data_IF_816176787968
#
_entry.id   IF_816176787968
#
_cell.length_a   1.000
_cell.length_b   1.000
_cell.length_c   1.000
_cell.angle_alpha   90.00
_cell.angle_beta   90.00
_cell.angle_gamma   90.00
#
_symmetry.space_group_name_H-M   'P 1'
#
loop_
_entity.id
_entity.type
_entity.pdbx_description
1 polymer ?
#
# COMPACT_ATOMS: atom_id res chain seq x y z
N UNK A 1 1.02 -31.61 -20.63
CA UNK A 1 0.29 -31.23 -19.30
C UNK A 1 0.46 -30.31 -18.67
N UNK A 2 -0.55 -28.81 -18.62
CA UNK A 2 -0.11 -27.65 -17.57
C UNK A 2 -0.66 -28.15 -16.38
N UNK A 3 -0.25 -28.00 -15.17
CA UNK A 3 -0.48 -28.15 -14.01
C UNK A 3 -1.30 -26.99 -13.51
N UNK A 4 -2.57 -26.86 -13.85
CA UNK A 4 -3.16 -26.02 -13.08
C UNK A 4 -3.14 -25.77 -11.36
N UNK A 5 -2.48 -24.61 -11.65
CA UNK A 5 -2.60 -23.81 -10.02
C UNK A 5 -3.40 -23.69 -9.50
N UNK A 6 -4.46 -24.61 -8.56
CA UNK A 6 -5.59 -23.99 -7.47
C UNK A 6 -4.95 -23.10 -6.43
N UNK A 7 -5.90 -22.26 -6.43
CA UNK A 7 -5.84 -21.09 -5.25
C UNK A 7 -6.81 -21.55 -4.63
N UNK A 8 -6.48 -21.92 -3.08
CA UNK A 8 -7.87 -21.89 -2.26
C UNK A 8 -7.66 -20.76 -1.10
N UNK A 9 -8.92 -20.44 -0.47
CA UNK A 9 -8.48 -19.58 0.58
C UNK A 9 -8.67 -20.16 1.50
N UNK A 10 -7.47 -19.85 2.61
CA UNK A 10 -7.24 -20.61 3.76
C UNK A 10 -7.23 -19.47 5.04
N UNK A 11 -7.65 -18.44 4.96
CA UNK A 11 -7.60 -17.83 6.24
C UNK A 11 -8.24 -16.16 5.77
N UNK A 12 -8.71 -15.43 6.54
CA UNK A 12 -8.69 -13.75 6.50
C UNK A 12 -8.01 -13.08 7.37
N UNK A 13 -7.55 -11.59 7.39
CA UNK A 13 -6.58 -11.05 7.96
C UNK A 13 -7.53 -10.05 8.95
N UNK A 14 -8.84 -10.23 8.95
CA UNK A 14 -9.67 -9.56 9.93
C UNK A 14 -9.41 -9.21 10.89
N UNK A 15 -9.03 -10.58 11.92
CA UNK A 15 -9.35 -10.51 13.08
C UNK A 15 -8.01 -11.55 13.87
N UNK A 16 -6.99 -11.56 13.84
CA UNK A 16 -5.49 -12.38 14.17
C UNK A 16 -5.50 -12.54 15.26
N UNK A 17 -5.51 -13.36 16.06
CA UNK A 17 -4.75 -13.81 17.10
C UNK A 17 -3.43 -13.51 17.62
N UNK A 18 -3.12 -12.80 18.29
CA UNK A 18 -1.78 -13.02 18.72
C UNK A 18 -1.42 -13.18 20.02
N UNK A 19 -0.62 -14.04 20.02
CA UNK A 19 0.02 -14.66 21.05
C UNK A 19 1.42 -14.44 21.16
N UNK A 20 2.26 -13.74 22.44
CA UNK A 20 3.61 -13.86 22.53
C UNK A 20 4.06 -14.68 23.39
N UNK A 21 5.74 -15.28 23.39
CA UNK A 21 6.15 -16.03 24.66
C UNK A 21 7.29 -15.08 24.02
N UNK A 22 8.58 -15.54 24.77
CA UNK A 22 9.90 -14.35 25.17
C UNK A 22 10.96 -14.67 23.49
N UNK A 23 10.60 -16.23 23.22
CA UNK A 23 11.44 -16.81 21.78
C UNK A 23 10.77 -16.83 20.68
N UNK A 24 8.97 -16.74 20.60
CA UNK A 24 7.93 -17.38 19.80
C UNK A 24 6.72 -16.42 20.01
N UNK A 25 6.48 -15.58 18.74
CA UNK A 25 5.40 -14.51 18.52
C UNK A 25 4.58 -15.75 17.29
N UNK A 26 3.41 -15.87 17.99
CA UNK A 26 2.49 -16.93 17.05
C UNK A 26 1.44 -15.65 16.59
N UNK A 27 0.70 -16.09 15.17
CA UNK A 27 -0.44 -15.28 14.63
C UNK A 27 -1.47 -16.80 14.29
N UNK A 28 -2.43 -16.37 14.98
CA UNK A 28 -3.50 -17.46 14.31
C UNK A 28 -4.94 -16.81 13.82
N UNK A 29 -4.52 -16.96 12.31
CA UNK A 29 -5.56 -16.47 11.88
C UNK A 29 -7.16 -17.92 11.16
N UNK A 30 -7.55 -17.57 11.05
CA UNK A 30 -9.30 -18.65 10.81
C UNK A 30 -10.24 -17.56 9.75
N UNK A 31 -10.62 -18.61 9.25
CA UNK A 31 -11.81 -17.53 8.00
C UNK A 31 -13.59 -17.90 8.62
N UNK A 32 -13.51 -18.40 10.03
CA UNK A 32 -14.92 -18.50 10.57
C UNK A 32 -15.12 -20.14 9.98
N UNK A 33 -14.50 -20.60 9.52
CA UNK A 33 -14.84 -22.23 9.79
C UNK A 33 -13.68 -23.45 10.57
N UNK A 34 -13.72 -24.56 10.17
CA UNK A 34 -12.43 -25.32 11.12
C UNK A 34 -10.66 -24.85 10.62
N UNK A 35 -10.58 -24.21 9.68
CA UNK A 35 -9.17 -24.10 9.13
C UNK A 35 -8.72 -22.95 10.27
N UNK A 36 -7.83 -23.34 10.42
CA UNK A 36 -6.73 -22.67 11.33
C UNK A 36 -5.50 -22.67 10.49
N UNK A 37 -4.39 -20.92 10.39
CA UNK A 37 -3.35 -21.11 9.87
C UNK A 37 -2.52 -20.38 10.80
N UNK A 38 -1.53 -20.97 11.35
CA UNK A 38 -0.97 -20.48 12.35
C UNK A 38 0.46 -19.93 11.81
N UNK A 39 0.96 -18.51 11.95
CA UNK A 39 2.39 -18.15 11.66
C UNK A 39 3.13 -17.95 12.71
N UNK A 40 3.98 -18.55 12.93
CA UNK A 40 5.00 -18.81 13.60
C UNK A 40 6.33 -17.56 13.41
N UNK A 41 6.58 -16.86 13.86
CA UNK A 41 8.04 -16.01 13.90
C UNK A 41 8.76 -16.67 15.56
N UNK A 42 9.37 -16.99 14.81
CA UNK A 42 10.92 -17.73 16.27
C UNK A 42 12.58 -16.69 15.50
N UNK A 43 12.56 -16.49 16.95
CA UNK A 43 13.82 -15.18 17.11
C UNK A 43 15.13 -16.70 16.17
N UNK A 44 15.87 -15.69 15.64
CA UNK A 44 17.22 -16.26 15.13
C UNK A 44 18.38 -15.23 14.76
N UNK A 45 19.08 -15.26 15.92
CA UNK A 45 20.17 -13.73 15.94
C UNK A 45 21.59 -14.55 14.59
N UNK A 46 21.09 -15.58 14.63
CA UNK A 46 22.73 -15.67 13.18
C UNK A 46 22.01 -16.30 12.25
N UNK A 47 22.53 -16.65 10.97
CA UNK A 47 21.93 -16.63 10.02
C UNK A 47 20.83 -16.08 9.04
N UNK A 48 20.86 -16.70 8.01
CA UNK A 48 19.82 -15.85 7.41
C UNK A 48 18.11 -15.88 7.74
N UNK A 49 17.20 -15.33 6.67
CA UNK A 49 15.74 -15.83 6.94
C UNK A 49 15.42 -16.78 6.36
N UNK A 50 14.48 -17.71 7.48
CA UNK A 50 14.37 -19.02 6.46
C UNK A 50 12.87 -18.67 6.79
N UNK A 51 11.80 -19.01 5.87
CA UNK A 51 10.60 -19.63 5.24
C UNK A 51 10.67 -21.23 5.42
N UNK A 52 9.57 -21.44 6.40
CA UNK A 52 9.25 -23.16 5.66
C UNK A 52 7.95 -23.00 6.31
N UNK A 53 7.17 -23.80 5.49
CA UNK A 53 5.23 -24.34 5.81
C UNK A 53 5.45 -25.70 5.96
N UNK A 54 4.32 -26.20 7.22
CA UNK A 54 4.26 -27.12 7.23
C UNK A 54 2.99 -27.41 7.60
N UNK A 55 2.21 -28.77 6.48
CA UNK A 55 0.50 -29.16 7.01
C UNK A 55 0.55 -30.29 7.74
N UNK A 56 0.62 -30.14 9.12
CA UNK A 56 0.14 -31.44 10.17
C UNK A 56 -1.40 -31.93 9.38
N UNK A 57 -2.52 -31.55 9.13
CA UNK A 57 -3.60 -31.78 9.03
C UNK A 57 -3.83 -31.04 7.73
N UNK A 58 -5.41 -31.22 7.37
CA UNK A 58 -5.86 -30.60 6.07
C UNK A 58 -7.02 -29.32 6.93
N UNK A 59 -6.99 -29.61 8.37
CA UNK A 59 -7.80 -28.35 9.01
C UNK A 59 -5.96 -27.03 9.62
N UNK A 60 -5.33 -27.67 9.70
CA UNK A 60 -4.20 -26.89 10.60
C UNK A 60 -3.38 -26.69 9.51
N UNK A 61 -2.84 -25.34 8.95
CA UNK A 61 -1.64 -25.29 8.52
C UNK A 61 -0.57 -24.43 9.49
N UNK A 62 0.82 -24.82 9.79
CA UNK A 62 1.89 -24.11 10.22
C UNK A 62 2.64 -23.34 9.33
N UNK A 63 3.12 -21.81 9.53
CA UNK A 63 3.90 -21.06 8.66
C UNK A 63 5.09 -20.58 9.63
N UNK A 64 6.77 -21.57 9.21
CA UNK A 64 7.11 -20.99 10.04
C UNK A 64 8.11 -20.05 9.96
N UNK A 65 8.28 -18.60 10.26
CA UNK A 65 9.25 -17.58 9.86
C UNK A 65 10.49 -17.61 10.67
N UNK A 66 11.27 -17.77 10.66
CA UNK A 66 12.98 -17.36 11.29
C UNK A 66 13.33 -16.84 10.88
N UNK A 67 13.99 -15.43 11.48
CA UNK A 67 14.14 -13.86 11.30
C UNK A 67 14.63 -12.95 12.22
N UNK A 68 15.88 -12.68 11.84
CA UNK A 68 16.54 -11.68 13.16
C UNK A 68 16.02 -10.67 13.94
N UNK A 69 14.51 -10.17 12.68
CA UNK A 69 13.50 -9.27 13.25
C UNK A 69 12.24 -9.76 14.56
N UNK A 70 12.45 -10.94 14.62
CA UNK A 70 11.55 -11.85 15.51
C UNK A 70 11.72 -11.39 16.51
N UNK A 71 13.56 -11.15 17.02
CA UNK A 71 13.92 -11.50 18.28
C UNK A 71 13.80 -9.72 18.37
N UNK A 72 13.43 -9.44 19.99
CA UNK A 72 13.45 -8.01 20.61
C UNK A 72 14.64 -7.19 20.24
N UNK A 73 14.48 -6.12 19.55
CA UNK A 73 15.57 -5.06 19.27
C UNK A 73 16.54 -5.48 18.20
N UNK A 74 16.40 -6.57 17.90
CA UNK A 74 17.44 -6.84 16.62
C UNK A 74 16.89 -6.29 14.99
N UNK A 75 15.49 -6.63 15.26
CA UNK A 75 15.13 -5.33 14.04
C UNK A 75 15.33 -4.48 13.98
N UNK A 76 16.65 -3.64 13.25
CA UNK A 76 17.03 -2.34 12.91
C UNK A 76 16.16 -2.37 11.64
N UNK A 77 15.00 -2.00 11.56
CA UNK A 77 14.53 -1.23 10.50
C UNK A 77 15.36 0.17 10.46
N UNK A 78 16.47 -0.10 9.66
CA UNK A 78 17.10 1.28 9.00
C UNK A 78 15.44 2.40 8.43
N UNK A 79 14.96 2.76 8.59
CA UNK A 79 14.23 4.09 8.39
C UNK A 79 14.81 4.76 7.43
N UNK A 80 15.24 5.15 6.19
CA UNK A 80 16.13 5.70 5.48
C UNK A 80 15.45 6.85 5.82
N UNK A 81 15.72 7.76 7.12
CA UNK A 81 15.42 8.99 7.14
C UNK A 81 15.58 9.67 5.94
N UNK A 82 14.40 9.97 5.11
CA UNK A 82 15.26 10.71 3.93
C UNK A 82 13.68 10.97 2.76
N UNK A 83 13.71 11.82 2.65
CA UNK A 83 12.33 11.83 1.30
C UNK A 83 11.84 10.96 0.74
N UNK A 84 11.23 10.04 0.34
CA UNK A 84 10.99 9.58 -1.09
C UNK A 84 11.16 9.75 -2.06
N UNK A 85 11.14 9.29 -3.40
CA UNK A 85 11.64 9.22 -4.46
C UNK A 85 10.30 10.09 -5.14
N UNK A 86 9.49 9.49 -4.63
CA UNK A 86 7.53 10.35 -4.71
C UNK A 86 7.68 11.66 -4.60
N UNK A 87 8.23 12.05 -2.96
CA UNK A 87 8.06 13.35 -2.33
C UNK A 87 8.98 14.28 -2.79
N UNK A 88 10.24 13.93 -3.42
CA UNK A 88 11.25 14.75 -4.18
C UNK A 88 10.36 14.55 -5.23
N UNK A 89 9.50 14.24 -6.10
CA UNK A 89 8.96 14.66 -7.82
C UNK A 89 7.82 15.37 -7.44
N UNK A 90 6.91 15.33 -6.53
CA UNK A 90 6.15 15.87 -6.15
C UNK A 90 6.69 17.57 -5.70
N UNK A 91 7.71 17.23 -4.91
CA UNK A 91 8.42 19.10 -4.57
C UNK A 91 8.55 19.54 -6.14
N UNK A 92 9.89 18.61 -6.91
CA UNK A 92 10.20 19.23 -8.40
C UNK A 92 8.49 19.77 -9.10
N UNK A 93 7.52 19.10 -8.87
CA UNK A 93 6.62 19.79 -9.68
C UNK A 93 5.82 20.97 -9.35
N UNK A 94 5.66 20.66 -7.83
CA UNK A 94 5.33 22.01 -7.56
C UNK A 94 6.03 23.27 -7.70
N UNK A 95 7.34 22.97 -7.81
CA UNK A 95 8.18 24.12 -8.17
C UNK A 95 7.89 24.44 -9.59
N UNK A 96 7.68 23.92 -10.54
CA UNK A 96 8.06 24.00 -11.91
C UNK A 96 6.14 24.62 -12.44
N UNK A 97 5.08 23.80 -11.67
CA UNK A 97 4.12 24.64 -11.49
C UNK A 97 4.12 26.08 -11.42
N UNK A 98 4.30 26.37 -10.07
CA UNK A 98 4.82 27.76 -9.40
C UNK A 98 5.24 28.79 -10.10
N UNK A 99 6.31 28.05 -10.73
CA UNK A 99 7.21 29.89 -11.82
C UNK A 99 6.20 29.82 -12.70
N UNK A 100 5.62 28.42 -13.41
CA UNK A 100 5.17 28.56 -14.58
C UNK A 100 3.93 29.44 -14.93
N UNK A 101 3.02 29.25 -13.20
CA UNK A 101 1.56 30.00 -13.05
C UNK A 101 2.51 31.61 -12.92
N UNK A 102 3.62 32.20 -12.09
CA UNK A 102 3.88 33.14 -11.81
C UNK A 102 4.31 33.63 -13.20
N UNK A 103 5.17 33.08 -14.05
CA UNK A 103 6.08 33.85 -15.06
C UNK A 103 4.70 34.13 -16.03
N UNK A 104 3.81 33.22 -16.35
CA UNK A 104 2.48 33.23 -17.09
C UNK A 104 1.67 34.58 -16.71
N UNK A 105 1.60 34.75 -15.32
CA UNK A 105 0.17 35.68 -15.03
C UNK A 105 1.07 37.00 -15.52
N UNK A 106 2.42 37.02 -14.79
CA UNK A 106 3.05 38.25 -15.24
C UNK A 106 3.11 38.20 -16.55
N UNK A 107 3.47 37.93 -17.78
CA UNK A 107 2.77 37.96 -19.09
C UNK A 107 1.69 38.14 -19.84
N UNK A 108 1.10 37.72 -19.09
CA UNK A 108 -0.34 37.62 -19.20
C UNK A 108 -1.26 39.43 -18.94
N UNK A 109 -0.77 39.61 -17.56
CA UNK A 109 -0.62 40.99 -17.19
C UNK A 109 -0.04 42.02 -17.63
N UNK A 110 1.46 41.80 -17.98
CA UNK A 110 1.95 43.02 -18.98
C UNK A 110 1.68 43.32 -20.59
N UNK A 111 1.60 42.14 -21.14
CA UNK A 111 1.60 42.16 -22.38
C UNK A 111 0.30 42.32 -23.15
N UNK A 112 -0.62 41.47 -22.56
CA UNK A 112 -2.04 41.85 -23.06
C UNK A 112 -3.18 42.21 -22.01
N UNK A 113 -2.62 42.71 -20.62
CA UNK A 113 -3.60 43.39 -20.60
C UNK A 113 -4.78 42.66 -20.00
N UNK A 114 -4.55 41.56 -19.54
CA UNK A 114 -5.77 40.46 -18.93
C UNK A 114 -6.14 41.09 -17.25
N UNK A 115 -7.09 40.65 -17.26
CA UNK A 115 -7.95 41.16 -15.74
C UNK A 115 -8.71 40.05 -15.36
N UNK A 116 -8.09 39.41 -13.84
CA UNK A 116 -9.06 38.62 -13.31
C UNK A 116 -8.39 37.04 -13.52
N UNK A 117 -9.46 35.81 -14.09
CA UNK A 117 -9.42 34.47 -14.12
C UNK A 117 -9.00 34.22 -15.86
N UNK A 118 -8.58 35.40 -16.42
CA UNK A 118 -8.07 35.18 -17.71
C UNK A 118 -6.16 34.86 -17.84
N UNK A 119 -6.18 35.35 -16.50
CA UNK A 119 -4.63 35.68 -16.30
C UNK A 119 -3.95 34.40 -16.15
N UNK A 120 -4.20 33.06 -16.13
CA UNK A 120 -3.93 31.68 -15.51
C UNK A 120 -3.56 31.03 -17.04
N UNK A 121 -2.22 31.20 -17.53
CA UNK A 121 -1.91 30.10 -18.70
C UNK A 121 -2.86 28.84 -18.74
N UNK A 122 -3.23 28.70 -19.80
CA UNK A 122 -3.64 27.11 -20.30
C UNK A 122 -5.18 26.85 -19.33
N UNK A 123 -5.96 27.82 -18.45
CA UNK A 123 -6.81 27.13 -17.36
C UNK A 123 -7.72 26.05 -17.50
N UNK A 124 -7.87 25.81 -19.20
CA UNK A 124 -9.02 24.58 -18.87
C UNK A 124 -8.12 23.30 -18.88
N UNK A 125 -6.43 23.26 -19.26
CA UNK A 125 -5.97 22.00 -18.81
C UNK A 125 -6.08 22.26 -17.16
N UNK A 126 -5.50 23.38 -16.15
CA UNK A 126 -5.34 22.90 -14.99
C UNK A 126 -6.74 22.39 -14.19
N UNK A 127 -7.84 22.94 -14.62
CA UNK A 127 -9.23 22.55 -14.39
C UNK A 127 -9.20 20.76 -14.25
N UNK A 128 -9.00 20.68 -15.97
CA UNK A 128 -9.25 19.18 -15.68
C UNK A 128 -8.41 18.25 -15.42
N UNK A 129 -7.28 18.82 -14.90
CA UNK A 129 -5.79 17.91 -14.22
C UNK A 129 -6.43 17.55 -12.95
N UNK A 130 -6.30 19.08 -12.30
CA UNK A 130 -7.20 19.21 -10.71
C UNK A 130 -7.95 18.20 -10.23
N UNK A 131 -9.11 18.30 -11.66
CA UNK A 131 -10.15 17.12 -11.00
C UNK A 131 -9.95 15.96 -11.01
N UNK A 132 -9.33 15.20 -12.23
CA UNK A 132 -9.16 13.99 -12.09
C UNK A 132 -7.87 13.98 -10.88
N UNK A 133 -7.04 14.11 -11.18
CA UNK A 133 -6.11 14.44 -10.03
C UNK A 133 -6.67 13.94 -8.53
N UNK A 134 -8.14 14.44 -8.40
CA UNK A 134 -8.41 14.63 -6.70
C UNK A 134 -9.16 13.33 -6.76
N UNK A 135 -10.19 13.17 -8.14
CA UNK A 135 -10.55 11.80 -8.23
C UNK A 135 -9.66 10.78 -7.93
N UNK A 136 -8.56 10.66 -8.76
CA UNK A 136 -7.66 9.60 -8.43
C UNK A 136 -7.07 9.30 -6.90
N UNK A 137 -6.49 10.44 -6.21
CA UNK A 137 -6.47 10.39 -4.89
C UNK A 137 -7.71 9.98 -3.67
N UNK A 138 -8.61 10.26 -4.27
CA UNK A 138 -10.25 9.51 -3.57
C UNK A 138 -10.25 8.70 -3.65
N UNK A 139 -10.29 7.66 -5.07
CA UNK A 139 -9.89 6.53 -5.49
C UNK A 139 -9.21 5.71 -4.50
N UNK A 140 -8.13 5.65 -4.63
CA UNK A 140 -6.85 5.30 -4.02
C UNK A 140 -6.87 5.16 -2.27
N UNK A 141 -7.60 6.53 -1.84
CA UNK A 141 -8.13 6.26 -0.69
C UNK A 141 -9.25 5.27 0.25
N UNK A 142 -10.30 5.55 -1.13
CA UNK A 142 -11.50 4.58 -0.57
C UNK A 142 -10.44 3.34 -0.93
N UNK A 143 -10.04 2.64 -1.67
CA UNK A 143 -9.68 1.15 -1.56
C UNK A 143 -8.56 1.09 -0.87
N UNK A 144 -7.81 1.69 0.01
CA UNK A 144 -6.86 1.77 0.73
C UNK A 144 -7.73 1.41 1.82
N UNK A 145 -8.81 2.04 2.74
CA UNK A 145 -9.53 2.15 3.48
C UNK A 145 -10.33 0.94 3.36
N UNK A 146 -10.27 -0.18 3.06
CA UNK A 146 -11.24 -1.02 2.28
C UNK A 146 -12.67 -1.00 2.20
N UNK A 147 -13.35 0.15 1.74
CA UNK A 147 -14.38 0.52 1.75
C UNK A 147 -14.92 -0.02 0.01
N UNK A 148 -14.45 -1.24 0.18
CA UNK A 148 -14.84 -2.54 -1.14
C UNK A 148 -16.56 -2.23 -1.04
N UNK A 149 -16.85 -1.37 -2.08
CA UNK A 149 -18.06 -1.75 -2.94
C UNK A 149 -18.06 -2.68 -3.64
N UNK A 150 -18.61 -3.64 -3.04
CA UNK A 150 -19.41 -5.12 -3.51
C UNK A 150 -19.56 -5.05 -5.06
N UNK A 151 -18.45 -4.78 -5.81
CA UNK A 151 -19.40 -5.27 -7.38
C UNK A 151 -19.11 -6.38 -7.32
N UNK A 152 -20.23 -7.28 -7.10
CA UNK A 152 -20.85 -8.22 -7.39
C UNK A 152 -20.18 -8.74 -8.99
N UNK A 153 -19.28 -9.74 -9.49
CA UNK A 153 -19.48 -9.63 -10.40
C UNK A 153 -20.89 -10.66 -10.93
N UNK A 154 -21.88 -10.21 -11.62
CA UNK A 154 -22.61 -11.03 -11.93
C UNK A 154 -22.34 -11.66 -13.70
N UNK A 155 -22.37 -13.29 -13.58
CA UNK A 155 -22.37 -13.59 -14.77
C UNK A 155 -22.98 -13.13 -15.54
N UNK A 156 -22.65 -12.48 -17.02
CA UNK A 156 -22.71 -12.60 -18.07
C UNK A 156 -23.57 -14.05 -18.56
N UNK A 157 -24.81 -13.49 -18.51
CA UNK A 157 -25.26 -15.03 -18.79
C UNK A 157 -25.51 -15.35 -20.14
#
# INVERSE_FOLDING_TARGET
>A
DVKTKKSYLIAIQDNPIFKYNQHISSLEYTDGGDIRVQVLLTCREEGGDTFSGQQPDHTHYIISIQSRCACPGLCQYTVKKGLTAGAVLVIILICLVTTYLVGGMLFMKFKRGASGFEMLPNRTFWIKTTLNAVGGVRYSFNAIQGKRTETRYEPVK
#
